data_IF_789100754861
#
_entry.id   IF_789100754861
#
_cell.length_a   1.000
_cell.length_b   1.000
_cell.length_c   1.000
_cell.angle_alpha   90.00
_cell.angle_beta   90.00
_cell.angle_gamma   90.00
#
_symmetry.space_group_name_H-M   'P 1'
#
loop_
_entity.id
_entity.type
_entity.pdbx_description
1 polymer ?
#
# COMPACT_ATOMS: atom_id res chain seq x y z
N UNK A 1 13.57 3.67 1.79
CA UNK A 1 14.35 5.34 1.72
C UNK A 1 15.26 5.04 0.65
N UNK A 2 15.08 5.96 -0.25
CA UNK A 2 15.85 6.26 -1.18
C UNK A 2 16.65 7.12 -0.67
N UNK A 3 18.08 7.43 -1.49
CA UNK A 3 19.37 8.19 -0.79
C UNK A 3 19.38 9.88 -0.66
N UNK A 4 17.75 10.27 -0.97
CA UNK A 4 17.63 11.69 -0.94
C UNK A 4 15.96 12.02 0.22
N UNK A 5 15.62 10.83 0.66
CA UNK A 5 14.23 11.27 1.37
C UNK A 5 13.03 10.42 0.54
N UNK A 6 13.35 10.14 -0.51
CA UNK A 6 12.32 10.11 -1.71
C UNK A 6 11.73 8.76 -1.78
N UNK A 7 10.67 8.09 -2.25
CA UNK A 7 9.79 6.77 -1.90
C UNK A 7 9.37 6.46 -3.02
N UNK A 8 9.11 5.03 -3.59
CA UNK A 8 8.49 4.29 -4.04
C UNK A 8 6.98 4.27 -4.02
N UNK A 9 6.22 4.96 -5.02
CA UNK A 9 4.78 4.64 -4.44
C UNK A 9 4.00 3.75 -5.62
N UNK A 10 3.25 2.59 -5.51
CA UNK A 10 2.84 2.00 -5.99
C UNK A 10 1.46 1.54 -5.87
N UNK A 11 0.06 1.93 -6.45
CA UNK A 11 -1.30 2.15 -6.37
C UNK A 11 -1.42 1.22 -7.30
N UNK A 12 -2.42 0.11 -7.08
CA UNK A 12 -3.16 -1.37 -7.58
C UNK A 12 -4.71 -0.81 -6.77
N UNK A 13 -5.40 -0.57 -8.03
CA UNK A 13 -6.94 -0.87 -7.85
C UNK A 13 -7.37 -2.14 -7.93
N UNK A 14 -7.58 -3.13 -6.50
CA UNK A 14 -7.92 -4.52 -6.53
C UNK A 14 -9.77 -4.49 -6.30
N UNK A 15 -10.15 -4.58 -6.86
CA UNK A 15 -11.61 -5.04 -6.89
C UNK A 15 -12.28 -6.14 -7.06
N UNK A 16 -13.24 -6.68 -6.52
CA UNK A 16 -13.58 -7.90 -6.59
C UNK A 16 -15.19 -8.07 -7.39
N UNK A 17 -14.60 -8.66 -8.51
CA UNK A 17 -16.61 -8.59 -9.07
C UNK A 17 -16.68 -10.34 -9.45
N UNK A 18 -17.72 -10.20 -9.26
CA UNK A 18 -18.26 -11.97 -8.86
C UNK A 18 -17.32 -12.83 -8.31
N UNK A 19 -16.74 -12.49 -7.22
CA UNK A 19 -15.83 -13.38 -6.73
C UNK A 19 -14.36 -13.71 -7.62
N UNK A 20 -14.44 -12.72 -8.31
CA UNK A 20 -12.74 -13.12 -9.26
C UNK A 20 -11.90 -11.47 -9.22
N UNK A 21 -11.02 -11.88 -8.52
CA UNK A 21 -10.26 -10.49 -8.43
C UNK A 21 -9.98 -9.82 -9.94
N UNK A 22 -10.34 -8.02 -9.80
CA UNK A 22 -9.66 -7.44 -10.96
C UNK A 22 -8.48 -6.67 -10.40
N UNK A 23 -7.34 -7.15 -10.95
CA UNK A 23 -6.70 -6.00 -10.61
C UNK A 23 -6.00 -4.93 -12.29
N UNK A 24 -6.64 -3.88 -11.51
CA UNK A 24 -6.30 -2.87 -12.96
C UNK A 24 -4.36 -2.03 -12.87
N UNK A 25 -4.42 -1.79 -13.99
CA UNK A 25 -2.87 -1.13 -14.68
C UNK A 25 -2.15 -0.70 -13.04
N UNK A 26 -1.17 -1.39 -12.64
CA UNK A 26 -0.17 -0.86 -11.48
C UNK A 26 0.27 0.39 -11.75
N UNK A 27 -0.23 1.71 -11.42
CA UNK A 27 0.46 2.88 -11.46
C UNK A 27 1.44 3.04 -10.39
N UNK A 28 2.74 3.41 -11.09
CA UNK A 28 4.16 3.62 -10.63
C UNK A 28 4.77 5.24 -10.48
N UNK A 29 4.39 5.62 -9.42
CA UNK A 29 5.64 7.21 -9.12
C UNK A 29 6.72 6.23 -8.91
N UNK A 30 7.89 6.73 -9.51
CA UNK A 30 8.90 5.82 -8.75
C UNK A 30 9.50 6.98 -8.25
N UNK A 31 8.99 8.12 -8.41
CA UNK A 31 9.77 9.28 -7.12
C UNK A 31 9.10 10.32 -6.41
N UNK A 32 8.57 10.15 -5.23
CA UNK A 32 7.58 11.12 -4.48
C UNK A 32 7.90 11.50 -3.32
N UNK A 33 7.86 12.82 -2.86
CA UNK A 33 8.53 13.33 -1.84
C UNK A 33 7.35 12.12 -0.50
N UNK A 34 7.71 12.04 0.71
CA UNK A 34 7.22 11.96 1.94
C UNK A 34 5.67 13.17 1.83
N UNK A 35 6.02 14.05 1.91
CA UNK A 35 4.78 15.53 1.99
C UNK A 35 3.42 14.94 1.30
N UNK A 36 4.37 14.76 -0.38
CA UNK A 36 2.97 14.54 -1.36
C UNK A 36 2.10 13.54 -1.27
N UNK A 37 3.04 12.61 -0.27
CA UNK A 37 2.47 11.14 -0.47
C UNK A 37 1.53 11.34 1.07
N UNK A 38 1.84 11.99 1.57
CA UNK A 38 0.96 12.83 3.43
C UNK A 38 -0.03 12.99 2.73
N UNK A 39 0.10 14.31 1.81
CA UNK A 39 -1.36 14.90 1.12
C UNK A 39 -2.45 13.93 0.22
N UNK A 40 -2.01 12.98 -0.61
CA UNK A 40 -2.23 11.63 -0.86
C UNK A 40 -3.33 11.02 -0.09
N UNK A 41 -2.73 10.62 1.50
CA UNK A 41 -3.34 10.02 2.27
C UNK A 41 -4.28 10.74 2.85
N UNK A 42 -4.07 11.94 3.31
CA UNK A 42 -5.04 12.73 4.01
C UNK A 42 -6.21 12.96 2.92
N UNK A 43 -6.10 13.26 1.61
CA UNK A 43 -7.15 13.16 1.01
C UNK A 43 -8.00 12.18 0.54
N UNK A 44 -7.58 10.61 0.81
CA UNK A 44 -8.09 9.60 0.89
C UNK A 44 -9.29 9.41 2.11
N UNK A 45 -8.48 9.27 3.47
CA UNK A 45 -8.97 9.58 4.73
C UNK A 45 -9.76 10.72 4.86
N UNK A 46 -10.08 11.70 4.35
CA UNK A 46 -11.39 12.68 4.40
C UNK A 46 -12.25 12.27 3.66
N UNK A 47 -11.88 12.19 2.27
CA UNK A 47 -13.28 11.35 1.53
C UNK A 47 -13.59 9.85 2.06
N UNK A 48 -12.78 9.14 2.48
CA UNK A 48 -13.79 7.87 3.26
C UNK A 48 -14.14 7.74 4.71
N UNK A 49 -14.45 9.14 5.82
CA UNK A 49 -14.38 9.66 6.65
C UNK A 49 -13.54 8.53 7.64
N UNK A 50 -12.36 7.96 7.39
CA UNK A 50 -11.22 7.21 8.22
C UNK A 50 -11.48 8.17 9.44
N UNK A 51 -11.59 7.50 10.73
CA UNK A 51 -10.96 7.76 12.10
C UNK A 51 -9.66 7.83 11.81
N UNK A 52 -9.11 8.38 12.30
CA UNK A 52 -7.45 8.20 13.20
C UNK A 52 -6.82 7.05 13.60
N UNK A 53 -8.11 6.19 14.08
CA UNK A 53 -8.00 4.85 15.08
C UNK A 53 -8.23 3.73 13.81
N UNK A 54 -8.50 4.00 12.70
CA UNK A 54 -9.02 3.38 11.42
C UNK A 54 -8.21 3.06 10.20
N UNK A 55 -6.95 4.30 10.71
CA UNK A 55 -6.04 4.42 9.83
C UNK A 55 -4.50 3.78 10.66
N UNK A 56 -4.07 2.88 10.07
CA UNK A 56 -2.52 2.23 10.10
C UNK A 56 -1.14 2.30 9.23
N UNK A 57 -0.48 2.92 9.45
CA UNK A 57 0.61 3.12 7.99
C UNK A 57 1.47 1.89 8.38
N UNK A 58 1.89 1.54 8.10
CA UNK A 58 2.65 -0.21 7.96
C UNK A 58 4.00 0.31 7.28
N UNK A 59 5.09 0.20 8.18
CA UNK A 59 6.54 0.27 7.48
C UNK A 59 7.52 -0.64 6.97
N UNK A 60 6.95 -1.16 6.01
CA UNK A 60 7.41 -2.23 5.03
C UNK A 60 9.26 -2.38 5.00
N UNK A 61 10.09 -1.05 4.47
CA UNK A 61 11.62 -0.74 4.88
C UNK A 61 12.45 -1.75 5.61
N UNK A 62 11.93 -1.89 7.06
CA UNK A 62 12.54 -2.97 8.19
C UNK A 62 12.71 -3.80 7.14
N UNK A 63 11.75 -4.35 6.49
CA UNK A 63 12.20 -5.61 5.71
C UNK A 63 13.30 -5.90 4.29
N UNK A 64 14.10 -6.60 4.72
CA UNK A 64 15.08 -6.77 3.66
C UNK A 64 14.82 -7.20 2.15
N UNK A 65 13.74 -7.78 2.16
CA UNK A 65 13.20 -8.39 1.22
C UNK A 65 11.75 -8.19 0.94
N UNK A 66 11.19 -8.66 -0.21
CA UNK A 66 10.15 -8.30 -1.06
C UNK A 66 9.51 -9.64 -0.22
N UNK A 67 9.97 -11.06 -0.64
CA UNK A 67 9.38 -11.99 0.32
C UNK A 67 9.28 -11.55 1.75
N UNK A 68 9.97 -11.12 2.66
CA UNK A 68 9.52 -10.73 3.81
C UNK A 68 8.42 -9.58 3.99
N UNK A 69 8.68 -8.66 3.38
CA UNK A 69 7.36 -7.98 3.56
C UNK A 69 6.28 -8.55 3.26
N UNK A 70 5.87 -9.31 2.23
CA UNK A 70 5.00 -10.10 1.86
C UNK A 70 4.30 -11.35 3.20
N UNK A 71 5.34 -11.67 3.59
CA UNK A 71 5.36 -12.83 4.68
C UNK A 71 4.98 -11.87 6.47
N UNK A 72 5.12 -11.13 6.47
CA UNK A 72 4.61 -9.72 7.42
C UNK A 72 3.51 -9.42 7.10
N UNK A 73 2.78 -8.91 5.71
CA UNK A 73 1.51 -8.81 5.58
C UNK A 73 0.58 -9.81 5.38
N UNK A 74 1.02 -10.97 5.58
CA UNK A 74 0.15 -12.17 5.39
C UNK A 74 0.10 -12.51 6.63
N UNK A 75 0.92 -12.49 7.76
CA UNK A 75 0.71 -12.02 9.19
C UNK A 75 -0.29 -11.52 9.88
N UNK A 76 -0.59 -9.95 9.23
CA UNK A 76 -1.28 -8.80 9.87
C UNK A 76 -2.61 -9.35 8.93
N UNK A 77 -3.46 -10.83 8.41
CA UNK A 77 -4.22 -10.75 7.72
C UNK A 77 -4.73 -9.53 6.63
N UNK A 78 -3.94 -8.78 6.43
CA UNK A 78 -3.41 -7.95 5.61
C UNK A 78 -3.47 -8.20 3.91
N UNK A 79 -3.07 -9.43 3.42
CA UNK A 79 -2.81 -10.00 2.26
C UNK A 79 -3.88 -10.76 2.19
N UNK A 80 -5.12 -10.98 0.94
CA UNK A 80 -5.49 -12.16 1.24
C UNK A 80 -4.86 -13.34 0.57
N UNK A 81 -4.24 -13.88 1.03
CA UNK A 81 -3.30 -14.98 0.21
C UNK A 81 -3.55 -16.23 -0.56
N UNK A 82 -4.77 -16.34 -0.94
CA UNK A 82 -5.57 -16.86 -1.84
C UNK A 82 -5.14 -17.09 -3.44
N UNK A 83 -4.53 -15.45 -3.54
CA UNK A 83 -4.24 -15.01 -4.82
C UNK A 83 -3.04 -14.49 -5.56
N UNK A 84 -1.82 -15.39 -3.90
CA UNK A 84 -0.54 -14.71 -4.14
C UNK A 84 0.26 -16.21 -4.79
N UNK A 85 -0.22 -17.19 -5.61
CA UNK A 85 0.25 -17.99 -6.23
C UNK A 85 0.10 -17.96 -7.47
#
# INVERSE_FOLDING_TARGET
EKTNGMFEMVSYNFKIVSGVPQKSSVTRVPEISKSQLEDIIQNVVIKTNTSPDEFEELDLSIFSTIDKQLEFLKQQDRVDTMYIM
#
